data_IF_019475123806
#
_entry.id   IF_019475123806
#
_cell.length_a   1.000
_cell.length_b   1.000
_cell.length_c   1.000
_cell.angle_alpha   90.00
_cell.angle_beta   90.00
_cell.angle_gamma   90.00
#
_symmetry.space_group_name_H-M   'P 1'
#
loop_
_entity.id
_entity.type
_entity.pdbx_description
1 polymer ?
#
# COMPACT_ATOMS: atom_id res chain seq x y z
N UNK A 1 5.51 8.67 25.96
CA UNK A 1 4.29 8.34 25.03
C UNK A 1 4.48 8.60 23.46
N UNK A 2 4.44 7.83 22.74
CA UNK A 2 4.31 8.00 21.40
C UNK A 2 3.12 8.71 20.78
N UNK A 3 1.99 7.82 21.45
CA UNK A 3 0.79 8.50 20.82
C UNK A 3 0.35 9.53 21.82
N UNK A 4 -0.83 10.86 21.19
CA UNK A 4 -1.52 12.11 22.02
C UNK A 4 -2.21 11.26 23.31
N UNK A 5 -2.70 10.40 23.38
CA UNK A 5 -3.34 9.45 24.44
C UNK A 5 -3.21 7.92 24.18
N UNK A 6 -4.10 7.56 24.68
CA UNK A 6 -4.66 6.15 24.69
C UNK A 6 -5.90 5.97 23.76
N UNK A 7 -6.09 4.93 23.81
CA UNK A 7 -7.73 4.13 23.61
C UNK A 7 -8.29 4.02 24.64
N UNK A 8 -9.43 4.38 24.65
CA UNK A 8 -10.67 4.10 25.50
C UNK A 8 -11.08 2.56 24.82
N UNK A 9 -11.61 1.88 25.78
CA UNK A 9 -12.55 0.52 25.52
C UNK A 9 -13.16 0.63 24.57
N UNK A 10 -14.28 1.81 24.42
CA UNK A 10 -15.32 2.18 23.67
C UNK A 10 -14.56 1.89 22.03
N UNK A 11 -13.63 3.17 21.94
CA UNK A 11 -12.76 3.11 20.75
C UNK A 11 -11.96 1.73 20.33
N UNK A 12 -11.31 0.94 21.04
CA UNK A 12 -10.55 -0.06 20.94
C UNK A 12 -12.12 -1.08 20.49
N UNK A 13 -13.05 -0.98 21.12
CA UNK A 13 -13.91 -2.04 20.31
C UNK A 13 -14.72 -1.67 19.35
N UNK A 14 -14.54 -0.15 18.80
CA UNK A 14 -14.97 0.33 17.19
C UNK A 14 -13.88 -0.40 16.36
N UNK A 15 -12.34 0.07 16.67
CA UNK A 15 -11.73 -0.26 15.74
C UNK A 15 -11.55 -2.05 15.76
N UNK A 16 -11.64 -2.95 16.14
CA UNK A 16 -12.32 -4.25 16.15
C UNK A 16 -13.36 -4.61 15.39
N UNK A 17 -14.91 -3.37 15.48
CA UNK A 17 -15.87 -4.28 14.71
C UNK A 17 -15.33 -3.20 13.09
N UNK A 18 -14.59 -1.84 12.75
CA UNK A 18 -14.05 -1.58 11.78
C UNK A 18 -13.34 -2.43 11.20
N UNK A 19 -12.09 -3.70 11.88
CA UNK A 19 -11.71 -4.33 11.11
C UNK A 19 -12.62 -5.44 10.49
N UNK A 20 -13.61 -5.98 11.22
CA UNK A 20 -14.32 -7.03 10.71
C UNK A 20 -15.25 -6.44 9.23
N UNK A 21 -15.58 -5.06 9.65
CA UNK A 21 -16.26 -4.65 8.09
C UNK A 21 -15.56 -4.84 7.06
N UNK A 22 -14.35 -3.84 7.14
CA UNK A 22 -13.45 -4.66 5.87
C UNK A 22 -12.68 -5.14 5.66
N UNK A 23 -12.45 -6.33 6.94
CA UNK A 23 -12.78 -8.23 6.08
C UNK A 23 -13.23 -8.29 5.34
N UNK A 24 -14.92 -8.09 5.72
CA UNK A 24 -16.16 -8.75 5.16
C UNK A 24 -16.16 -7.62 3.80
N UNK A 25 -15.74 -6.77 3.62
CA UNK A 25 -16.59 -6.09 2.24
C UNK A 25 -15.06 -6.07 1.27
N UNK A 26 -13.65 -6.31 1.72
CA UNK A 26 -12.79 -6.68 0.49
C UNK A 26 -13.02 -8.15 0.29
N UNK A 27 -13.41 -9.48 1.65
CA UNK A 27 -13.51 -10.93 0.87
C UNK A 27 -14.78 -10.53 -0.52
N UNK A 28 -15.92 -9.83 -0.61
CA UNK A 28 -16.41 -9.91 -1.65
C UNK A 28 -16.46 -9.44 -2.49
N UNK A 29 -15.08 -8.22 -2.60
CA UNK A 29 -14.43 -7.47 -4.05
C UNK A 29 -13.29 -9.11 -4.44
N UNK A 30 -13.46 -9.36 -5.29
CA UNK A 30 -12.34 -10.48 -5.89
C UNK A 30 -11.23 -9.22 -6.25
N UNK A 31 -11.02 -8.31 -5.57
CA UNK A 31 -9.92 -7.33 -5.78
C UNK A 31 -9.60 -7.13 -4.10
N UNK A 32 -8.30 -6.86 -3.91
CA UNK A 32 -7.27 -6.89 -2.86
C UNK A 32 -7.12 -7.42 -2.01
N UNK A 33 -6.18 -7.44 -1.09
CA UNK A 33 -5.77 -8.59 -0.52
C UNK A 33 -5.49 -7.91 1.10
N UNK A 34 -6.76 -8.52 2.04
CA UNK A 34 -7.09 -7.76 3.16
C UNK A 34 -5.70 -7.66 4.02
N UNK A 35 -4.90 -8.66 3.95
CA UNK A 35 -3.34 -8.85 4.60
C UNK A 35 -2.66 -7.53 3.94
N UNK A 36 -2.94 -6.65 3.15
CA UNK A 36 -2.28 -5.15 3.15
C UNK A 36 -2.68 -4.28 4.07
N UNK A 37 -3.83 -4.46 4.14
CA UNK A 37 -4.49 -3.13 5.39
C UNK A 37 -3.65 -3.14 6.40
N UNK A 38 -3.37 -4.81 6.93
CA UNK A 38 -3.10 -4.82 8.14
C UNK A 38 -1.17 -4.66 8.56
N UNK A 39 -0.84 -4.55 7.29
CA UNK A 39 0.69 -4.19 6.83
C UNK A 39 0.92 -2.34 6.87
N UNK A 40 -0.26 -2.21 6.24
CA UNK A 40 -0.19 -0.56 6.71
C UNK A 40 -0.48 0.21 8.46
N UNK A 41 -1.54 -0.71 8.70
CA UNK A 41 -1.81 -0.73 10.07
C UNK A 41 -0.36 -0.80 10.94
N UNK A 42 0.70 -1.66 10.32
CA UNK A 42 1.51 -1.87 10.98
C UNK A 42 3.03 -0.87 10.60
N UNK A 43 2.97 -0.37 9.30
CA UNK A 43 3.78 1.12 9.23
C UNK A 43 2.82 2.15 9.88
N UNK A 44 2.20 2.24 9.85
CA UNK A 44 1.18 3.23 10.47
C UNK A 44 1.65 3.47 12.06
N UNK A 45 1.96 2.27 12.71
CA UNK A 45 2.49 2.33 14.15
C UNK A 45 4.30 2.91 14.28
N UNK A 46 4.48 1.96 13.18
CA UNK A 46 6.08 1.96 12.93
C UNK A 46 6.63 3.62 12.81
N UNK A 47 5.95 4.26 11.52
CA UNK A 47 5.65 5.62 11.21
C UNK A 47 6.13 6.60 12.76
N UNK A 48 4.30 6.16 12.78
CA UNK A 48 4.25 7.02 14.48
C UNK A 48 5.12 7.09 15.40
N UNK A 49 5.81 5.85 15.68
CA UNK A 49 6.98 5.63 16.67
C UNK A 49 7.76 6.44 16.67
N UNK A 50 8.17 6.78 15.32
CA UNK A 50 9.63 7.69 14.97
C UNK A 50 9.60 8.80 14.10
N UNK A 51 8.87 9.56 14.67
CA UNK A 51 8.57 10.78 14.52
C UNK A 51 8.50 11.77 16.07
N UNK A 52 8.44 13.31 15.82
CA UNK A 52 8.59 13.96 16.92
C UNK A 52 6.96 14.78 17.61
N UNK A 53 6.06 14.00 16.66
CA UNK A 53 5.07 14.76 16.75
C UNK A 53 4.25 13.75 17.09
N UNK A 54 3.21 14.14 18.67
CA UNK A 54 2.48 12.72 18.57
C UNK A 54 0.71 13.65 18.11
N UNK A 55 0.60 11.85 17.32
CA UNK A 55 -0.67 11.89 16.94
C UNK A 55 -2.11 11.38 17.62
N UNK A 56 -3.05 11.46 17.24
CA UNK A 56 -4.04 10.52 17.68
C UNK A 56 -4.25 8.88 16.94
N UNK A 57 -4.38 7.81 18.28
CA UNK A 57 -4.08 6.92 17.64
C UNK A 57 -5.08 6.49 16.46
N UNK A 58 -6.64 6.63 17.33
CA UNK A 58 -7.78 6.45 16.71
C UNK A 58 -8.14 6.95 14.80
N UNK A 59 -7.89 8.31 14.88
CA UNK A 59 -7.90 8.83 13.61
C UNK A 59 -6.78 8.23 12.67
N UNK A 60 -5.29 7.93 13.09
CA UNK A 60 -4.69 7.01 11.74
C UNK A 60 -5.30 5.66 12.07
N UNK A 61 -5.51 4.95 13.30
CA UNK A 61 -5.86 2.91 12.72
C UNK A 61 -7.23 3.06 12.02
N UNK A 62 -8.30 4.07 12.25
CA UNK A 62 -9.47 4.09 11.36
C UNK A 62 -9.46 4.09 10.04
N UNK A 63 -8.21 5.26 9.84
CA UNK A 63 -8.17 5.94 8.58
C UNK A 63 -7.17 4.84 7.84
N UNK A 64 -5.91 4.02 8.39
CA UNK A 64 -5.31 3.15 7.84
C UNK A 64 -6.36 1.63 7.45
N UNK A 65 -7.54 1.32 8.53
CA UNK A 65 -8.47 0.18 7.96
C UNK A 65 -9.53 0.27 6.93
N UNK A 66 -9.80 1.86 7.22
CA UNK A 66 -10.70 2.34 6.25
C UNK A 66 -10.26 3.01 4.64
N UNK A 67 -8.89 2.61 4.53
CA UNK A 67 -8.42 3.88 3.38
C UNK A 67 -8.89 3.35 2.16
N UNK A 68 -8.92 1.90 1.73
CA UNK A 68 -8.81 1.61 0.92
C UNK A 68 -10.33 0.72 0.43
N UNK A 69 -11.38 1.43 1.63
CA UNK A 69 -12.90 0.66 1.12
C UNK A 69 -13.36 1.26 -0.07
N UNK A 70 -13.07 2.53 -0.91
CA UNK A 70 -13.89 2.40 -1.71
C UNK A 70 -13.27 2.11 -2.73
N UNK A 71 -12.47 0.93 -2.77
CA UNK A 71 -12.00 -0.12 -3.88
C UNK A 71 -13.12 -0.88 -3.99
N UNK A 72 -14.02 -1.31 -3.10
CA UNK A 72 -14.65 -2.69 -2.96
C UNK A 72 -15.70 -2.24 -4.63
N UNK A 73 -15.70 -1.18 -4.47
CA UNK A 73 -16.42 -0.35 -5.64
C UNK A 73 -15.74 -0.22 -7.50
N UNK A 74 -15.75 -1.33 -8.22
CA UNK A 74 -14.66 -1.26 -8.96
C UNK A 74 -15.00 -0.01 -10.40
N UNK A 75 -16.33 0.50 -10.31
CA UNK A 75 -16.58 1.26 -11.19
C UNK A 75 -16.35 2.50 -10.81
N UNK A 76 -15.79 2.78 -9.58
CA UNK A 76 -15.02 4.45 -9.18
C UNK A 76 -13.64 3.92 -8.96
N UNK A 77 -12.74 2.91 -8.89
CA UNK A 77 -11.48 2.59 -8.12
C UNK A 77 -10.47 3.68 -8.20
N UNK A 78 -10.80 4.24 -9.79
CA UNK A 78 -10.15 6.03 -10.21
C UNK A 78 -10.18 6.98 -9.32
N UNK A 79 -11.16 6.90 -8.30
CA UNK A 79 -11.31 8.01 -7.52
C UNK A 79 -11.79 7.53 -6.15
N UNK A 80 -11.07 6.34 -5.52
CA UNK A 80 -10.99 5.28 -4.80
C UNK A 80 -10.82 6.11 -3.16
N UNK A 81 -10.36 6.85 -3.10
CA UNK A 81 -9.65 7.70 -2.03
C UNK A 81 -11.14 9.23 -1.79
N UNK A 82 -11.94 9.22 -2.66
CA UNK A 82 -12.97 10.14 -2.76
C UNK A 82 -14.14 9.75 -2.11
N UNK A 83 -14.00 8.48 -2.95
CA UNK A 83 -15.60 7.42 -2.54
C UNK A 83 -15.41 7.01 -0.96
N UNK A 84 -14.16 6.25 -0.80
CA UNK A 84 -13.97 6.10 0.31
C UNK A 84 -14.21 6.64 1.85
N UNK A 85 -14.07 8.14 1.32
CA UNK A 85 -13.92 9.20 2.08
C UNK A 85 -15.48 9.33 2.99
N UNK A 86 -16.36 9.22 1.44
CA UNK A 86 -18.03 9.52 1.93
C UNK A 86 -18.33 8.38 2.65
N UNK A 87 -17.77 6.94 2.00
CA UNK A 87 -18.35 5.76 2.72
C UNK A 87 -17.73 5.40 4.00
N UNK A 88 -16.66 6.30 4.71
CA UNK A 88 -15.83 6.18 6.30
C UNK A 88 -16.81 7.28 7.13
N UNK A 89 -17.25 8.10 6.71
CA UNK A 89 -18.16 9.23 6.83
C UNK A 89 -19.17 8.35 7.08
N UNK A 90 -20.02 7.92 6.35
CA UNK A 90 -21.35 7.28 6.62
C UNK A 90 -21.15 6.29 7.74
N UNK A 91 -19.91 5.22 7.70
CA UNK A 91 -20.06 4.58 8.68
C UNK A 91 -19.87 5.07 9.83
N UNK A 92 -18.82 5.66 10.43
CA UNK A 92 -18.17 6.09 11.41
C UNK A 92 -19.96 6.62 12.11
N UNK A 93 -20.22 7.58 11.36
CA UNK A 93 -22.02 8.30 11.58
C UNK A 93 -22.56 7.08 12.30
N UNK A 94 -22.94 6.32 11.47
CA UNK A 94 -23.69 4.96 11.92
C UNK A 94 -23.00 3.99 13.78
N UNK A 95 -21.68 4.66 13.89
CA UNK A 95 -20.94 4.11 15.06
C UNK A 95 -21.33 5.31 16.03
N UNK A 96 -21.91 6.63 15.57
CA UNK A 96 -21.75 7.29 16.84
C UNK A 96 -20.26 8.34 16.98
N UNK A 97 -19.63 8.28 16.16
CA UNK A 97 -17.63 8.87 16.31
C UNK A 97 -18.22 10.47 16.38
N UNK A 98 -17.30 11.16 17.16
CA UNK A 98 -17.72 12.35 17.37
C UNK A 98 -17.36 13.28 15.64
N UNK A 99 -17.82 14.40 15.57
CA UNK A 99 -17.80 14.09 14.03
C UNK A 99 -16.48 15.17 13.88
N UNK A 100 -15.75 15.97 14.91
CA UNK A 100 -14.17 16.27 14.52
C UNK A 100 -13.52 15.16 14.40
N UNK A 101 -13.42 13.70 14.56
CA UNK A 101 -13.02 12.95 14.94
C UNK A 101 -13.24 12.06 13.35
N UNK A 102 -14.36 11.98 13.04
CA UNK A 102 -15.13 11.07 11.78
C UNK A 102 -14.43 11.97 10.77
N UNK A 103 -14.78 13.32 10.41
CA UNK A 103 -14.18 13.99 9.67
C UNK A 103 -12.58 14.30 9.16
N UNK A 104 -11.65 13.83 10.08
CA UNK A 104 -10.26 13.82 10.31
C UNK A 104 -10.17 11.98 9.68
N UNK A 105 -10.76 11.22 10.34
CA UNK A 105 -10.67 10.06 9.69
C UNK A 105 -10.81 9.84 8.17
N UNK A 106 -12.21 10.56 7.69
CA UNK A 106 -12.43 10.82 6.49
C UNK A 106 -12.02 11.80 5.34
N UNK A 107 -11.16 12.43 6.38
CA UNK A 107 -9.67 13.14 5.25
C UNK A 107 -8.60 12.19 4.92
N UNK A 108 -8.40 11.65 5.97
CA UNK A 108 -7.16 10.76 6.07
C UNK A 108 -6.93 9.79 4.87
N UNK A 109 -9.00 9.10 4.69
CA UNK A 109 -9.20 8.30 3.98
C UNK A 109 -9.01 8.45 2.21
N UNK A 110 -9.58 10.09 2.55
CA UNK A 110 -9.44 10.95 1.18
C UNK A 110 -7.86 11.52 0.87
N UNK A 111 -7.14 11.30 1.49
CA UNK A 111 -5.91 12.00 1.22
C UNK A 111 -4.71 11.26 1.12
N UNK A 112 -4.78 9.06 1.24
CA UNK A 112 -4.19 8.62 1.44
C UNK A 112 -3.19 8.13 0.26
N UNK A 113 -4.33 9.14 -0.64
CA UNK A 113 -3.78 8.22 -2.52
C UNK A 113 -3.51 9.24 -3.46
N UNK A 114 -2.08 9.08 -4.09
CA UNK A 114 -2.03 10.28 -5.39
C UNK A 114 -3.31 10.39 -6.42
N UNK A 115 -4.31 9.16 -6.42
CA UNK A 115 -5.60 9.19 -7.32
C UNK A 115 -6.45 10.18 -6.76
N UNK A 116 -6.40 10.65 -5.60
CA UNK A 116 -7.28 12.37 -5.03
C UNK A 116 -6.66 13.18 -5.90
N UNK A 117 -5.89 13.46 -6.07
CA UNK A 117 -4.74 14.81 -6.04
C UNK A 117 -4.84 15.85 -5.09
N UNK A 118 -5.33 15.30 -4.04
CA UNK A 118 -5.26 16.34 -2.80
C UNK A 118 -4.02 15.90 -1.85
N UNK A 119 -3.25 16.48 -1.58
CA UNK A 119 -2.16 16.04 -0.68
C UNK A 119 -2.33 15.66 0.48
N UNK A 120 -2.22 15.06 1.70
CA UNK A 120 -2.05 15.31 2.70
C UNK A 120 -1.18 16.21 3.50
N UNK A 121 -2.29 16.78 4.77
CA UNK A 121 -1.62 17.75 4.80
C UNK A 121 -1.31 17.78 6.87
N UNK A 122 -2.54 17.05 7.45
CA UNK A 122 -1.99 16.47 8.80
C UNK A 122 -1.47 15.64 8.98
N UNK A 123 -0.01 15.05 10.59
CA UNK A 123 0.53 14.39 10.54
C UNK A 123 -0.32 13.02 10.51
N UNK A 124 -1.07 12.29 10.84
CA UNK A 124 -2.06 11.81 10.69
C UNK A 124 -2.63 11.14 9.17
N UNK A 125 -2.53 12.20 8.47
CA UNK A 125 -2.96 12.40 7.36
C UNK A 125 -1.59 11.92 6.37
N UNK A 126 -0.24 12.16 6.84
CA UNK A 126 0.96 12.25 6.04
C UNK A 126 0.99 10.88 6.56
N UNK A 127 1.07 10.06 7.65
CA UNK A 127 1.59 8.43 8.19
C UNK A 127 0.78 7.85 7.25
N UNK A 128 -0.17 7.56 7.16
CA UNK A 128 -1.03 6.90 6.43
C UNK A 128 -0.69 6.80 4.84
N UNK A 129 -0.52 7.74 4.57
CA UNK A 129 0.17 7.95 2.89
C UNK A 129 1.32 7.15 3.06
N UNK A 130 2.15 7.43 3.68
CA UNK A 130 3.41 6.98 3.89
C UNK A 130 3.29 5.65 3.80
N UNK A 131 2.76 5.02 4.99
CA UNK A 131 2.33 3.54 5.58
C UNK A 131 2.02 2.88 4.26
N UNK A 132 0.73 3.30 3.02
CA UNK A 132 0.02 2.89 2.53
C UNK A 132 1.08 2.98 1.23
N UNK A 133 2.14 4.06 1.07
CA UNK A 133 3.33 3.74 -0.10
C UNK A 133 4.20 2.73 0.54
N UNK A 134 4.62 3.01 1.14
CA UNK A 134 5.32 1.79 1.60
C UNK A 134 4.90 0.46 1.20
N UNK A 135 3.94 -0.13 1.24
CA UNK A 135 3.39 -0.95 1.20
C UNK A 135 3.54 -1.58 -0.22
N UNK A 136 3.60 -0.24 -1.13
CA UNK A 136 3.85 -0.45 -3.00
C UNK A 136 4.97 -0.55 -3.02
N UNK A 137 6.18 -0.34 -2.26
CA UNK A 137 7.15 -0.49 -2.39
C UNK A 137 7.69 -2.30 -2.01
N UNK A 138 9.05 -2.34 -3.03
CA UNK A 138 9.70 -3.20 -2.43
C UNK A 138 9.21 -4.48 -3.04
N UNK A 139 9.74 -6.33 -2.25
CA UNK A 139 8.67 -6.95 -3.10
C UNK A 139 7.90 -7.39 -3.13
N UNK A 140 6.62 -7.53 -1.76
CA UNK A 140 5.62 -7.49 -1.76
C UNK A 140 4.25 -6.63 -2.70
N UNK A 141 5.12 -5.18 -2.58
CA UNK A 141 4.78 -4.24 -3.83
C UNK A 141 4.50 -4.66 -5.57
N UNK A 142 5.58 -5.28 -5.65
CA UNK A 142 6.35 -5.83 -6.55
C UNK A 142 5.31 -6.72 -7.19
N UNK A 143 5.22 -7.91 -6.23
CA UNK A 143 4.04 -8.94 -6.64
C UNK A 143 2.79 -8.79 -7.05
N UNK A 144 1.80 -7.96 -6.12
CA UNK A 144 0.92 -7.13 -5.96
C UNK A 144 0.76 -6.16 -7.19
N UNK A 145 1.88 -5.82 -8.03
CA UNK A 145 1.83 -5.24 -9.23
C UNK A 145 1.76 -6.47 -10.12
N UNK A 146 2.46 -7.45 -10.04
CA UNK A 146 2.25 -8.54 -11.20
C UNK A 146 0.61 -8.95 -11.06
N UNK A 147 0.02 -9.30 -9.88
CA UNK A 147 -1.07 -9.86 -9.48
C UNK A 147 -2.25 -9.10 -10.77
N UNK A 148 -2.76 -9.91 -11.41
CA UNK A 148 -4.21 -9.90 -12.54
C UNK A 148 -3.43 -8.80 -13.80
N UNK A 149 -2.18 -8.97 -14.03
CA UNK A 149 -1.73 -8.40 -15.33
C UNK A 149 -1.36 -9.28 -16.01
N UNK A 150 -1.38 -9.20 -17.43
CA UNK A 150 -1.02 -9.79 -18.52
C UNK A 150 -0.45 -9.19 -19.45
N UNK A 151 0.04 -10.22 -20.09
CA UNK A 151 1.49 -9.65 -21.38
C UNK A 151 2.71 -10.36 -20.97
N UNK A 152 3.77 -9.62 -21.39
CA UNK A 152 5.45 -10.13 -21.16
C UNK A 152 5.48 -9.65 -19.42
N UNK A 153 6.24 -10.62 -18.88
CA UNK A 153 7.00 -10.04 -17.67
C UNK A 153 7.70 -8.80 -17.36
N UNK A 154 8.53 -9.25 -18.59
CA UNK A 154 9.80 -7.58 -18.68
C UNK A 154 8.85 -6.73 -18.91
N UNK A 155 8.04 -6.21 -19.59
CA UNK A 155 7.15 -5.32 -20.00
C UNK A 155 6.36 -5.08 -18.40
N UNK A 156 6.07 -5.39 -17.69
CA UNK A 156 5.45 -5.27 -16.75
C UNK A 156 6.33 -5.47 -15.71
N UNK A 157 7.24 -5.76 -15.64
CA UNK A 157 8.59 -5.32 -14.25
C UNK A 157 9.10 -3.71 -15.17
N UNK A 158 9.27 -3.73 -15.99
CA UNK A 158 9.77 -2.22 -16.57
C UNK A 158 9.04 -1.04 -15.64
N UNK A 159 7.18 -1.43 -16.51
CA UNK A 159 6.41 -0.41 -16.04
C UNK A 159 6.30 -0.14 -14.48
N UNK A 160 6.69 -1.21 -13.74
CA UNK A 160 6.30 -0.97 -12.41
C UNK A 160 7.81 -0.81 -12.02
N UNK A 161 8.64 -0.73 -12.29
CA UNK A 161 10.34 0.06 -11.88
C UNK A 161 10.08 1.80 -12.24
N UNK A 162 9.19 1.90 -13.22
CA UNK A 162 9.32 3.28 -13.69
C UNK A 162 8.22 4.13 -12.68
N UNK A 163 7.01 3.45 -12.38
CA UNK A 163 6.04 3.99 -11.81
C UNK A 163 6.61 4.20 -10.16
N UNK A 164 7.74 3.17 -9.57
CA UNK A 164 7.41 3.08 -8.21
C UNK A 164 9.07 4.08 -8.15
N UNK A 165 9.94 4.56 -8.54
CA UNK A 165 10.93 5.92 -8.76
C UNK A 165 10.40 7.09 -7.97
N UNK A 166 9.00 7.42 -8.78
CA UNK A 166 8.49 8.33 -7.94
C UNK A 166 7.54 8.64 -6.83
N UNK A 167 7.74 7.09 -6.14
CA UNK A 167 6.52 6.93 -4.78
C UNK A 167 7.58 6.99 -3.85
N UNK A 168 8.91 6.80 -3.77
CA UNK A 168 10.03 6.88 -2.83
C UNK A 168 9.93 8.68 -2.40
N UNK A 169 10.07 9.33 -3.07
CA UNK A 169 10.19 10.80 -3.07
C UNK A 169 8.70 11.33 -2.97
N UNK A 170 7.68 10.71 -2.86
CA UNK A 170 6.70 11.53 -2.06
C UNK A 170 6.37 11.09 -0.52
N UNK A 171 7.27 10.20 -0.10
CA UNK A 171 7.36 10.04 1.40
C UNK A 171 7.69 11.03 2.19
N UNK A 172 6.82 11.31 3.15
CA UNK A 172 6.54 12.49 4.17
C UNK A 172 7.70 12.63 5.42
N UNK A 173 7.77 11.32 6.44
CA UNK A 173 9.16 11.39 7.00
C UNK A 173 10.16 10.48 6.92
N UNK A 174 10.92 11.43 7.34
CA UNK A 174 12.75 11.07 7.09
C UNK A 174 12.83 9.31 7.79
N UNK A 175 11.73 8.60 8.63
CA UNK A 175 11.86 7.62 8.38
C UNK A 175 11.40 6.83 7.65
N UNK A 176 10.01 6.99 7.23
CA UNK A 176 9.52 6.30 5.95
C UNK A 176 10.86 6.23 4.78
N UNK A 177 11.18 7.19 4.38
CA UNK A 177 12.40 7.73 3.69
C UNK A 177 12.96 6.14 3.99
N UNK A 178 13.65 6.01 5.17
CA UNK A 178 15.02 5.26 5.20
C UNK A 178 14.04 3.75 5.19
N UNK A 179 12.64 3.52 5.67
CA UNK A 179 12.46 2.22 5.37
C UNK A 179 11.63 2.04 4.01
N UNK A 180 11.82 2.73 3.15
CA UNK A 180 11.70 2.81 1.69
C UNK A 180 13.00 2.07 1.15
N UNK A 181 14.27 3.27 1.35
CA UNK A 181 15.31 2.68 1.00
C UNK A 181 15.77 1.31 0.84
N UNK A 182 15.18 1.18 2.44
CA UNK A 182 15.82 -0.44 2.91
C UNK A 182 15.07 -1.67 2.01
N UNK A 183 14.27 -1.13 1.34
CA UNK A 183 12.55 -2.27 0.60
C UNK A 183 13.47 -2.18 -0.55
N UNK A 184 13.58 -0.99 -0.71
CA UNK A 184 14.65 -0.71 -2.40
C UNK A 184 15.44 -1.79 -3.03
N UNK A 185 16.32 -1.41 -1.71
CA UNK A 185 17.52 -2.30 -1.93
C UNK A 185 17.59 -3.73 -1.95
N UNK A 186 16.31 -4.63 -0.77
CA UNK A 186 15.68 -5.61 -0.98
C UNK A 186 15.67 -6.24 -2.35
N UNK A 187 14.60 -5.05 -3.20
CA UNK A 187 13.91 -5.38 -4.54
C UNK A 187 15.09 -5.61 -5.17
N UNK A 188 16.12 -4.74 -5.36
CA UNK A 188 17.36 -4.62 -6.13
C UNK A 188 18.05 -6.23 -6.37
N UNK A 189 18.03 -6.63 -5.04
CA UNK A 189 18.83 -8.03 -4.94
C UNK A 189 18.10 -8.74 -5.54
N UNK A 190 16.49 -9.09 -5.52
CA UNK A 190 15.91 -9.92 -5.78
C UNK A 190 15.80 -9.40 -7.12
N UNK A 191 15.54 -8.36 -8.06
CA UNK A 191 16.31 -7.86 -9.55
C UNK A 191 16.62 -8.97 -10.01
N UNK A 192 18.16 -8.52 -9.66
CA UNK A 192 19.36 -9.40 -10.18
C UNK A 192 18.78 -10.75 -10.26
N UNK A 193 18.48 -11.49 -9.27
CA UNK A 193 18.03 -12.87 -9.70
C UNK A 193 17.09 -13.18 -10.68
N UNK A 194 16.23 -12.29 -10.96
CA UNK A 194 14.86 -12.30 -11.85
C UNK A 194 15.73 -11.88 -13.36
N UNK A 195 16.80 -11.02 -13.46
CA UNK A 195 16.87 -10.55 -14.45
C UNK A 195 18.09 -11.66 -15.49
N UNK A 196 18.65 -12.67 -14.21
CA UNK A 196 19.69 -13.54 -15.09
C UNK A 196 18.77 -14.60 -14.81
N UNK A 197 17.68 -15.36 -14.34
CA UNK A 197 16.43 -15.98 -14.54
C UNK A 197 15.90 -15.87 -15.93
N UNK A 198 15.59 -14.43 -16.12
CA UNK A 198 14.97 -14.40 -17.76
C UNK A 198 16.13 -14.23 -18.84
N UNK A 199 17.43 -13.87 -18.81
CA UNK A 199 18.06 -14.21 -19.75
C UNK A 199 18.99 -15.10 -20.36
N UNK A 200 18.87 -16.51 -18.90
CA UNK A 200 19.30 -17.91 -19.21
C UNK A 200 17.86 -18.39 -20.41
N UNK A 201 16.28 -17.98 -20.20
CA UNK A 201 14.85 -18.22 -20.91
C UNK A 201 15.45 -17.95 -21.75
N UNK A 202 16.53 -16.80 -22.37
CA UNK A 202 16.31 -16.13 -23.95
C UNK A 202 17.79 -16.53 -24.37
N UNK A 203 18.39 -17.64 -23.93
CA UNK A 203 19.68 -18.32 -24.69
C UNK A 203 19.02 -18.18 -26.43
N UNK A 204 19.33 -18.18 -27.45
CA UNK A 204 19.12 -18.15 -28.98
C UNK A 204 18.75 -20.18 -29.13
N UNK A 205 17.76 -20.18 -29.73
CA UNK A 205 17.75 -22.18 -30.22
C UNK A 205 19.14 -22.47 -30.64
N UNK A 206 20.05 -21.76 -30.93
CA UNK A 206 20.86 -21.85 -31.69
C UNK A 206 22.35 -22.34 -30.53
N UNK A 207 22.27 -21.35 -29.51
CA UNK A 207 22.91 -21.15 -28.33
C UNK A 207 22.52 -22.35 -27.18
N UNK A 208 20.91 -23.24 -27.33
CA UNK A 208 20.75 -24.04 -26.85
C UNK A 208 21.69 -25.30 -27.49
N UNK A 209 21.49 -25.26 -28.46
CA UNK A 209 21.61 -26.45 -29.64
C UNK A 209 23.17 -26.28 -29.92
N UNK A 210 24.02 -25.29 -29.48
CA UNK A 210 25.02 -25.61 -29.30
C UNK A 210 25.95 -26.21 -28.05
N UNK A 211 25.21 -25.81 -27.07
CA UNK A 211 25.77 -26.58 -26.05
C UNK A 211 25.59 -28.30 -25.67
N UNK A 212 23.72 -28.59 -26.17
CA UNK A 212 23.70 -29.69 -26.25
C UNK A 212 24.31 -30.97 -27.68
N UNK A 213 25.50 -30.60 -28.08
CA UNK A 213 25.84 -30.53 -29.26
C UNK A 213 24.83 -31.03 -30.84
N UNK A 214 23.75 -30.63 -30.94
CA UNK A 214 22.71 -30.97 -31.27
C UNK A 214 22.78 -30.19 -33.07
N UNK A 215 23.53 -29.20 -32.89
CA UNK A 215 24.30 -28.95 -34.53
C UNK A 215 25.81 -29.32 -34.68
N UNK A 216 26.26 -29.71 -35.85
CA UNK A 216 27.41 -29.82 -36.34
C UNK A 216 28.00 -28.45 -36.36
N UNK A 217 29.42 -28.36 -35.56
CA UNK A 217 30.31 -26.94 -36.01
C UNK A 217 31.18 -27.78 -37.23
N UNK A 218 30.68 -26.50 -38.43
CA UNK A 218 31.43 -26.69 -39.43
C UNK A 218 33.04 -26.03 -39.26
#
# INVERSE_FOLDING_TARGET
MVFARLLTDKELQMLLQMQEFVREAHAVSDSHDYSHVFTVCRYTIEIAKNIEEKVDPFICFAGALLHDIGKTNRAFDHIHGLLGGTLAEEYLDGLQVNPKIRDAVARVVIRHTPTSKIPPVTTEERIVYDADTLDRLGLMGLLRGFVGKTGSMENILTKYMEKRKFDYAKLNFDYSRKLGDNLHHELLEFLLIIEDRLQSRMASIRHLFDQEGLVKTS
#
